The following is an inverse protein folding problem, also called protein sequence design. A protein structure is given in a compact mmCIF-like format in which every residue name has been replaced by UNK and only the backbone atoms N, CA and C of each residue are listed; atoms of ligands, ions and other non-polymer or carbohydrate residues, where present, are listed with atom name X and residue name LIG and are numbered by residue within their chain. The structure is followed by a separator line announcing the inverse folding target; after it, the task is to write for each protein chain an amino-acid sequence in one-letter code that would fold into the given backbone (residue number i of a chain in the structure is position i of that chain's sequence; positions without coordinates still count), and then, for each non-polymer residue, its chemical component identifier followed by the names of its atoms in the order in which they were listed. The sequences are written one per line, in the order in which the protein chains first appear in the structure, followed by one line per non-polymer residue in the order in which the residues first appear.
data_IF_691419989826
#
_entry.id   IF_691419989826
#
_cell.length_a   1.000
_cell.length_b   1.000
_cell.length_c   1.000
_cell.angle_alpha   90.00
_cell.angle_beta   90.00
_cell.angle_gamma   90.00
#
_symmetry.space_group_name_H-M   'P 1'
#
loop_
_entity.id
_entity.type
_entity.pdbx_description
1 polymer ?
#
# COMPACT_ATOMS: atom_id res chain seq x y z
N UNK A 1 -1.36 24.77 -13.27
CA UNK A 1 -1.19 23.72 -11.77
C UNK A 1 -2.39 22.96 -11.82
N UNK A 2 -2.92 22.07 -12.10
CA UNK A 2 -3.59 20.93 -11.49
C UNK A 2 -3.29 20.20 -10.44
N UNK A 3 -4.18 20.14 -9.39
CA UNK A 3 -3.64 19.95 -7.93
C UNK A 3 -5.00 18.76 -7.45
N UNK A 4 -5.71 18.19 -6.56
CA UNK A 4 -6.50 17.13 -6.03
C UNK A 4 -7.35 18.08 -5.44
N UNK A 5 -8.76 18.09 -5.85
CA UNK A 5 -9.70 19.08 -4.96
C UNK A 5 -10.23 18.37 -3.94
N UNK A 6 -10.07 17.33 -3.50
CA UNK A 6 -10.26 16.41 -2.56
C UNK A 6 -9.57 15.24 -2.02
N UNK A 7 -8.35 15.27 -2.17
CA UNK A 7 -7.47 14.61 -1.20
C UNK A 7 -7.12 15.00 0.19
N UNK A 8 -7.17 13.91 0.58
CA UNK A 8 -6.78 13.61 2.19
C UNK A 8 -5.51 13.31 2.33
N UNK A 9 -4.66 13.94 3.03
CA UNK A 9 -3.02 13.50 3.26
C UNK A 9 -3.25 13.05 4.38
N UNK A 10 -2.29 11.45 4.44
CA UNK A 10 -2.20 10.55 5.96
C UNK A 10 -0.78 11.39 6.18
N UNK A 11 -0.10 12.03 6.89
CA UNK A 11 1.26 12.13 7.80
C UNK A 11 2.02 11.53 8.15
N UNK A 12 3.18 10.81 8.43
CA UNK A 12 3.53 10.14 9.38
C UNK A 12 3.49 8.69 9.61
N UNK A 13 2.75 7.91 8.92
CA UNK A 13 2.35 6.58 8.43
C UNK A 13 3.56 6.17 9.09
N UNK A 14 4.71 5.94 8.40
CA UNK A 14 5.85 4.79 8.98
C UNK A 14 6.61 5.90 10.17
N UNK A 15 6.56 6.38 10.39
CA UNK A 15 7.52 7.67 11.52
C UNK A 15 7.00 6.98 13.03
N UNK A 16 6.44 6.53 13.57
CA UNK A 16 5.80 6.10 14.47
C UNK A 16 5.97 4.91 15.04
N UNK A 17 6.59 3.65 15.78
CA UNK A 17 6.43 2.42 16.43
C UNK A 17 4.95 2.13 16.99
N UNK A 18 4.35 2.71 17.32
CA UNK A 18 2.97 3.06 17.45
C UNK A 18 2.33 2.49 16.12
N UNK A 19 2.13 3.30 15.26
CA UNK A 19 1.92 2.80 13.91
C UNK A 19 2.53 1.73 13.33
N UNK A 20 3.51 0.81 13.64
CA UNK A 20 4.06 -0.33 13.39
C UNK A 20 3.56 -1.14 14.09
N UNK A 21 2.95 -1.11 15.53
CA UNK A 21 2.54 -2.08 16.11
C UNK A 21 0.98 -2.02 15.19
N UNK A 22 0.05 -1.09 14.80
CA UNK A 22 -1.00 -1.16 14.34
C UNK A 22 -0.84 -1.61 12.62
N UNK A 23 -0.10 -1.34 12.32
CA UNK A 23 0.13 -1.91 11.14
C UNK A 23 0.55 -3.92 10.94
N UNK A 24 1.13 -4.08 11.93
CA UNK A 24 1.29 -5.60 12.84
C UNK A 24 -0.02 -5.86 12.99
N UNK A 25 -1.09 -5.38 13.24
CA UNK A 25 -2.76 -5.97 14.03
C UNK A 25 -2.42 -6.25 15.09
N UNK A 26 -1.50 -5.63 15.72
CA UNK A 26 -1.15 -5.71 17.34
C UNK A 26 -1.37 -4.15 18.36
N UNK A 27 -1.74 -4.30 19.50
CA UNK A 27 -1.55 -3.29 20.41
C UNK A 27 -0.64 -2.03 20.16
N UNK A 28 -1.69 -0.78 20.35
CA UNK A 28 -0.76 0.63 19.94
C UNK A 28 0.93 0.58 20.90
N UNK A 29 0.33 0.03 21.69
CA UNK A 29 1.70 -0.06 23.11
C UNK A 29 2.18 -1.41 23.54
N UNK A 30 2.03 -1.91 21.99
CA UNK A 30 3.39 -3.24 21.98
C UNK A 30 4.76 -2.53 21.95
N UNK A 31 5.91 -3.20 22.62
CA UNK A 31 7.11 -2.54 22.72
C UNK A 31 7.75 -3.35 21.64
N UNK A 32 8.51 -2.29 21.17
CA UNK A 32 9.30 -2.25 19.99
C UNK A 32 10.13 -4.03 19.90
N UNK A 33 10.63 -4.26 20.86
CA UNK A 33 11.21 -5.65 20.67
C UNK A 33 9.80 -6.52 20.46
N UNK A 34 8.88 -6.69 20.60
CA UNK A 34 7.79 -7.64 20.34
C UNK A 34 7.39 -7.56 19.49
N UNK A 35 7.35 -6.10 18.50
CA UNK A 35 6.84 -5.85 17.48
C UNK A 35 7.99 -6.01 16.41
N UNK A 36 9.12 -6.46 16.55
CA UNK A 36 10.39 -6.94 15.79
C UNK A 36 9.98 -8.57 15.41
N UNK A 37 10.17 -9.27 17.21
CA UNK A 37 9.56 -10.50 16.79
C UNK A 37 8.78 -11.01 16.12
N UNK A 38 7.22 -9.94 16.06
CA UNK A 38 6.67 -10.69 14.98
C UNK A 38 6.77 -10.91 13.74
N UNK A 39 7.33 -9.40 13.61
CA UNK A 39 7.62 -8.95 11.96
C UNK A 39 8.96 -10.37 11.93
N UNK A 40 9.86 -10.85 12.44
CA UNK A 40 10.75 -11.79 12.20
C UNK A 40 9.80 -13.10 11.86
N UNK A 41 8.67 -13.40 12.82
CA UNK A 41 7.86 -14.19 12.81
C UNK A 41 7.24 -14.69 11.35
N UNK A 42 6.78 -13.36 10.90
CA UNK A 42 5.93 -13.57 9.65
C UNK A 42 6.72 -13.15 8.68
N UNK A 43 7.83 -13.18 8.70
CA UNK A 43 9.00 -12.98 8.01
C UNK A 43 9.55 -14.26 7.29
N UNK A 44 10.00 -15.37 7.95
CA UNK A 44 9.79 -16.62 8.17
C UNK A 44 8.42 -17.22 7.12
N UNK A 45 7.65 -17.38 7.15
CA UNK A 45 6.58 -17.57 5.94
C UNK A 45 5.96 -16.87 4.75
N UNK A 46 7.24 -16.09 4.28
CA UNK A 46 7.61 -15.25 3.02
C UNK A 46 8.39 -16.36 2.25
N UNK A 47 7.99 -16.14 0.89
CA UNK A 47 7.26 -15.24 0.40
C UNK A 47 5.60 -16.22 0.36
N UNK A 48 4.77 -15.18 1.20
CA UNK A 48 3.21 -15.12 0.89
C UNK A 48 2.72 -15.09 -0.27
N UNK A 49 1.67 -16.00 -1.04
CA UNK A 49 0.77 -16.06 -2.54
C UNK A 49 0.13 -15.01 -1.89
N UNK A 50 -0.34 -13.95 -3.27
CA UNK A 50 -1.30 -13.19 -3.12
C UNK A 50 -2.95 -13.92 -3.21
N UNK A 51 -3.65 -13.91 -2.15
CA UNK A 51 -5.08 -14.10 -2.78
C UNK A 51 -5.64 -13.62 -3.82
N UNK A 52 -5.91 -14.56 -4.99
CA UNK A 52 -6.72 -13.57 -6.51
C UNK A 52 -8.33 -13.23 -6.05
N UNK A 53 -8.11 -11.89 -5.96
CA UNK A 53 -9.46 -10.81 -5.73
C UNK A 53 -10.63 -10.84 -6.86
N UNK A 54 -11.15 -11.93 -7.11
CA UNK A 54 -12.04 -11.36 -8.34
C UNK A 54 -12.19 -9.83 -7.90
N UNK A 55 -11.99 -9.11 -8.72
CA UNK A 55 -12.58 -7.77 -8.80
C UNK A 55 -13.75 -7.14 -8.41
N UNK A 56 -14.06 -7.49 -7.04
CA UNK A 56 -15.67 -6.44 -6.49
C UNK A 56 -14.73 -5.03 -6.75
N UNK A 57 -15.42 -4.19 -7.99
CA UNK A 57 -15.16 -3.08 -8.54
C UNK A 57 -16.02 -2.01 -7.37
N UNK A 58 -15.19 -1.51 -6.68
CA UNK A 58 -15.93 -0.79 -5.72
C UNK A 58 -15.86 0.70 -6.11
N UNK A 59 -16.65 1.70 -5.64
CA UNK A 59 -17.07 3.04 -5.81
C UNK A 59 -15.47 3.89 -6.33
N UNK A 60 -15.21 4.06 -7.69
CA UNK A 60 -13.95 5.00 -7.50
C UNK A 60 -12.99 4.32 -8.56
N UNK A 61 -13.84 3.60 -9.51
CA UNK A 61 -12.57 3.25 -10.68
C UNK A 61 -11.90 4.40 -11.87
N UNK A 62 -10.57 4.31 -11.57
CA UNK A 62 -9.64 5.22 -12.43
C UNK A 62 -9.78 4.99 -13.92
N UNK A 63 -9.74 5.70 -14.84
CA UNK A 63 -9.83 5.49 -16.11
C UNK A 63 -8.46 4.41 -16.95
N UNK A 64 -8.67 3.53 -17.63
CA UNK A 64 -8.07 2.93 -18.23
C UNK A 64 -6.77 4.24 -19.05
N UNK A 65 -5.62 4.20 -18.55
CA UNK A 65 -4.87 4.63 -19.30
C UNK A 65 -4.75 3.63 -20.69
N UNK A 66 -5.23 4.39 -22.11
CA UNK A 66 -4.80 4.07 -23.43
C UNK A 66 -3.61 4.67 -23.70
N UNK A 67 -2.29 4.11 -24.16
CA UNK A 67 -1.36 4.21 -24.94
C UNK A 67 -1.68 4.34 -26.48
N UNK A 68 -1.56 6.18 -26.51
CA UNK A 68 -1.65 5.94 -27.69
C UNK A 68 -0.20 6.24 -28.65
N UNK A 69 0.46 4.90 -29.15
CA UNK A 69 1.72 4.74 -29.83
C UNK A 69 1.69 5.33 -31.62
N UNK A 70 1.93 6.64 -30.98
CA UNK A 70 2.09 7.51 -32.43
C UNK A 70 3.05 7.02 -32.89
N UNK A 71 2.89 6.07 -33.91
CA UNK A 71 4.48 5.36 -34.96
C UNK A 71 4.13 6.59 -35.84
N UNK A 72 5.42 7.13 -35.71
CA UNK A 72 6.29 7.85 -37.10
C UNK A 72 7.38 8.65 -36.95
N UNK A 73 8.01 7.21 -37.11
CA UNK A 73 9.38 6.98 -37.44
C UNK A 73 9.17 6.96 -38.75
N UNK A 74 9.86 7.48 -39.84
CA UNK A 74 9.80 7.36 -41.18
C UNK A 74 10.14 9.15 -41.56
N UNK A 75 11.78 9.69 -42.30
CA UNK A 75 12.73 8.70 -42.55
C UNK A 75 14.40 9.57 -42.76
#
# INVERSE_FOLDING_TARGET
MRGFTDARIAMNVHGSWANHALALDLPKETGTKEQVEEFIRRWAEFPVAPEGGTTRRGPGTPRRATTSTSSRCSR
#
